data_IF_103305931213
#
_entry.id   IF_103305931213
#
_cell.length_a   1.000
_cell.length_b   1.000
_cell.length_c   1.000
_cell.angle_alpha   90.00
_cell.angle_beta   90.00
_cell.angle_gamma   90.00
#
_symmetry.space_group_name_H-M   'P 1'
#
loop_
_entity.id
_entity.type
_entity.pdbx_description
1 polymer ?
#
# COMPACT_ATOMS: atom_id res chain seq x y z
N UNK A 1 13.77 1.73 11.55
CA UNK A 1 12.51 1.43 11.11
C UNK A 1 12.17 1.26 9.44
N UNK A 2 11.49 -0.72 9.48
CA UNK A 2 11.70 -0.97 8.02
C UNK A 2 10.47 -0.62 7.36
N UNK A 3 10.74 -0.02 6.10
CA UNK A 3 9.27 0.48 5.27
C UNK A 3 10.20 1.20 3.66
N UNK A 4 9.52 0.35 3.06
CA UNK A 4 9.63 1.13 1.73
C UNK A 4 8.89 1.92 1.31
N UNK A 5 9.39 3.04 0.71
CA UNK A 5 8.74 4.56 0.55
C UNK A 5 9.04 4.67 -1.02
N UNK A 6 7.79 4.35 -1.46
CA UNK A 6 7.43 4.17 -3.37
C UNK A 6 6.73 5.43 -3.43
N UNK A 7 6.22 5.68 -4.22
CA UNK A 7 5.51 6.13 -5.33
C UNK A 7 4.35 5.23 -5.46
N UNK A 8 2.97 6.17 -4.89
CA UNK A 8 2.18 5.90 -5.21
C UNK A 8 0.89 6.37 -5.92
N UNK A 9 0.36 5.66 -7.19
CA UNK A 9 -0.39 6.33 -7.89
C UNK A 9 -1.73 5.92 -7.83
N UNK A 10 -2.34 7.08 -7.19
CA UNK A 10 -3.74 7.21 -7.58
C UNK A 10 -4.75 8.26 -8.47
N UNK A 11 -5.15 7.14 -9.48
CA UNK A 11 -5.89 7.83 -10.82
C UNK A 11 -4.35 8.14 -11.48
N UNK A 12 -4.55 9.91 -11.61
CA UNK A 12 -3.46 10.64 -12.22
C UNK A 12 -2.55 11.59 -11.66
N UNK A 13 -2.85 11.02 -10.34
CA UNK A 13 -2.03 11.66 -8.92
C UNK A 13 -1.19 10.99 -8.93
N UNK A 14 0.67 11.29 -8.25
CA UNK A 14 1.49 10.24 -7.80
C UNK A 14 1.62 11.21 -6.58
N UNK A 15 1.91 10.35 -5.33
CA UNK A 15 2.12 10.58 -4.36
C UNK A 15 2.79 9.84 -3.26
N UNK A 16 3.61 9.86 -2.65
CA UNK A 16 4.89 9.46 -1.45
C UNK A 16 4.19 8.64 -0.74
N UNK A 17 3.85 7.41 -0.30
CA UNK A 17 3.94 6.32 0.48
C UNK A 17 4.77 5.91 1.08
N UNK A 18 4.53 5.50 2.91
CA UNK A 18 5.17 4.22 3.01
C UNK A 18 4.34 3.00 3.22
N UNK A 19 4.82 1.72 2.44
CA UNK A 19 4.32 0.77 2.86
C UNK A 19 5.44 -0.22 3.51
N UNK A 20 4.17 -0.77 4.80
CA UNK A 20 5.13 -1.72 5.77
C UNK A 20 4.05 -3.18 5.47
N UNK A 21 5.10 -4.24 6.24
CA UNK A 21 4.54 -5.44 6.40
C UNK A 21 3.16 -5.59 7.18
N UNK A 22 2.20 -6.10 7.12
CA UNK A 22 1.44 -6.52 8.13
C UNK A 22 1.79 -7.52 9.24
N UNK A 23 2.73 -8.45 8.68
CA UNK A 23 3.31 -9.76 9.72
C UNK A 23 4.96 -9.32 10.23
N UNK A 24 5.09 -8.05 10.08
CA UNK A 24 6.53 -7.60 10.68
C UNK A 24 7.85 -7.87 9.48
N UNK A 25 7.42 -8.31 8.02
CA UNK A 25 8.53 -8.93 7.07
C UNK A 25 9.47 -7.63 6.97
N UNK A 26 11.15 -7.65 7.09
CA UNK A 26 11.49 -6.52 7.11
C UNK A 26 12.49 -6.25 5.51
N UNK A 27 12.29 -7.40 4.20
CA UNK A 27 12.70 -7.71 3.35
C UNK A 27 11.48 -8.08 2.15
N UNK A 28 11.59 -7.62 1.18
CA UNK A 28 10.09 -8.22 0.22
C UNK A 28 10.89 -8.91 -0.97
N UNK A 29 10.47 -9.98 -1.06
CA UNK A 29 11.39 -10.64 -2.03
C UNK A 29 10.65 -10.84 -3.42
N UNK A 30 10.89 -10.34 -4.54
CA UNK A 30 10.47 -10.91 -5.79
C UNK A 30 9.45 -12.03 -6.19
N UNK A 31 7.98 -11.49 -6.64
CA UNK A 31 6.95 -12.35 -7.34
C UNK A 31 6.41 -13.10 -6.33
N UNK A 32 6.52 -12.86 -4.64
CA UNK A 32 5.78 -13.20 -3.30
C UNK A 32 4.72 -12.22 -3.52
N UNK A 33 3.42 -12.67 -2.92
CA UNK A 33 2.61 -12.13 -2.78
C UNK A 33 2.60 -11.02 -0.80
N UNK A 34 2.50 -10.31 -0.60
CA UNK A 34 2.37 -9.76 1.00
C UNK A 34 1.02 -8.81 0.73
N UNK A 35 0.64 -9.49 2.21
CA UNK A 35 -0.17 -8.53 2.67
C UNK A 35 0.75 -7.18 4.09
N UNK A 36 0.03 -6.01 3.18
CA UNK A 36 1.09 -4.72 3.26
C UNK A 36 -0.20 -3.81 4.13
N UNK A 37 0.56 -2.68 4.97
CA UNK A 37 -0.01 -1.60 4.88
C UNK A 37 0.20 -0.71 4.29
N UNK A 38 -0.73 0.13 3.42
CA UNK A 38 0.07 1.18 2.83
C UNK A 38 -0.76 2.45 3.30
N UNK A 39 0.54 3.72 3.84
CA UNK A 39 0.01 4.56 4.72
C UNK A 39 0.85 6.12 3.36
N UNK A 40 -0.38 6.91 3.18
CA UNK A 40 -0.17 8.25 2.31
C UNK A 40 0.40 9.21 3.59
N UNK A 41 1.78 9.51 2.37
CA UNK A 41 1.79 10.99 3.73
C UNK A 41 1.24 11.58 3.38
N UNK A 42 0.81 12.75 2.88
CA UNK A 42 0.15 14.04 2.67
C UNK A 42 -1.34 13.25 2.28
N UNK A 43 -2.32 12.96 3.10
CA UNK A 43 -3.54 12.23 3.48
C UNK A 43 -4.79 13.05 3.39
N UNK A 44 -4.52 14.58 3.84
CA UNK A 44 -5.04 15.36 3.82
C UNK A 44 -5.49 15.78 2.15
N UNK A 45 -4.66 15.86 1.39
CA UNK A 45 -4.68 15.82 0.06
C UNK A 45 -4.90 15.01 -1.03
N UNK A 46 -4.57 13.72 -0.59
CA UNK A 46 -5.18 12.99 -1.78
C UNK A 46 -5.77 11.43 -0.71
N UNK A 47 -6.16 11.71 0.18
CA UNK A 47 -6.91 10.60 0.62
C UNK A 47 -8.16 10.28 0.07
N UNK A 48 -8.91 11.28 -0.65
CA UNK A 48 -10.04 11.31 -0.86
C UNK A 48 -10.19 10.60 -2.68
N UNK A 49 -8.73 10.42 -3.07
CA UNK A 49 -8.12 9.82 -4.41
C UNK A 49 -8.23 8.51 -3.94
N UNK A 50 -8.24 7.95 -2.70
CA UNK A 50 -7.83 6.49 -2.39
C UNK A 50 -8.84 6.29 -2.21
N UNK A 51 -9.42 5.13 -3.66
CA UNK A 51 -10.49 4.26 -3.49
C UNK A 51 -10.19 3.14 -3.50
N UNK A 52 -10.95 1.85 -3.02
CA UNK A 52 -10.84 0.80 -2.91
C UNK A 52 -11.33 0.02 -3.63
N UNK A 53 -12.11 0.52 -5.22
CA UNK A 53 -12.31 0.21 -6.17
C UNK A 53 -11.36 0.44 -7.01
N UNK A 54 -10.50 0.92 -7.14
CA UNK A 54 -8.96 1.27 -8.04
C UNK A 54 -8.03 0.21 -7.58
N UNK A 55 -7.19 -0.23 -8.43
CA UNK A 55 -5.80 -0.78 -7.89
C UNK A 55 -5.05 0.01 -8.01
N UNK A 56 -4.35 -0.14 -6.63
CA UNK A 56 -3.12 0.41 -6.06
C UNK A 56 -1.95 0.24 -7.09
N UNK A 57 -0.97 1.16 -7.45
CA UNK A 57 0.35 0.89 -8.22
C UNK A 57 0.98 1.39 -7.40
N UNK A 58 2.09 1.08 -6.63
CA UNK A 58 3.63 1.09 -6.64
C UNK A 58 4.95 1.26 -7.48
N UNK A 59 5.35 2.65 -7.60
CA UNK A 59 6.62 3.11 -8.00
C UNK A 59 7.90 3.20 -7.54
N UNK A 60 8.89 3.01 -7.94
CA UNK A 60 10.59 3.41 -7.79
C UNK A 60 10.92 4.01 -8.67
N UNK A 61 10.55 5.15 -8.82
CA UNK A 61 10.82 6.70 -10.02
C UNK A 61 9.41 6.28 -10.76
N UNK A 62 10.39 6.06 -11.85
CA UNK A 62 9.10 5.38 -13.20
C UNK A 62 9.02 3.83 -13.48
N UNK A 63 9.57 2.99 -12.28
CA UNK A 63 9.05 1.74 -12.57
C UNK A 63 8.43 1.13 -11.71
N UNK A 64 7.20 0.61 -12.43
CA UNK A 64 5.84 -0.08 -11.56
C UNK A 64 6.68 -1.53 -10.65
N UNK A 65 7.19 -1.05 -9.69
CA UNK A 65 7.22 -2.19 -8.21
C UNK A 65 6.35 -3.18 -8.59
N UNK A 66 5.10 -2.57 -7.98
CA UNK A 66 4.21 -3.71 -7.60
C UNK A 66 2.56 -3.01 -7.69
N UNK A 67 1.70 -4.01 -7.86
CA UNK A 67 0.22 -3.84 -7.95
C UNK A 67 -0.47 -4.11 -6.83
N UNK A 68 -1.32 -3.71 -6.06
CA UNK A 68 -1.74 -4.24 -4.62
C UNK A 68 -3.18 -3.91 -4.80
N UNK A 69 -4.57 -5.12 -4.42
CA UNK A 69 -5.67 -5.42 -4.59
C UNK A 69 -6.07 -4.69 -3.03
N UNK A 70 -7.23 -4.26 -2.62
CA UNK A 70 -7.72 -4.08 -1.21
C UNK A 70 -8.41 -5.46 -0.59
N UNK A 71 -7.58 -5.49 0.55
CA UNK A 71 -8.14 -6.67 1.90
C UNK A 71 -8.92 -6.43 1.96
N UNK A 72 -10.53 -7.22 1.37
CA UNK A 72 -11.57 -7.15 2.05
C UNK A 72 -11.39 -6.96 3.70
N UNK A 73 -11.31 -5.76 4.44
CA UNK A 73 -11.17 -5.64 5.83
C UNK A 73 -12.37 -6.89 6.39
N UNK A 74 -11.65 -7.94 6.52
CA UNK A 74 -12.25 -8.56 7.47
C UNK A 74 -12.37 -8.26 8.73
N UNK A 75 -14.27 -7.36 9.29
CA UNK A 75 -13.94 -6.96 10.62
C UNK A 75 -13.59 -8.60 11.76
N UNK A 76 -12.40 -8.54 12.26
CA UNK A 76 -11.94 -8.86 13.56
C UNK A 76 -11.22 -8.08 13.72
N UNK A 77 -11.65 -7.41 14.70
CA UNK A 77 -10.63 -6.93 15.80
C UNK A 77 -9.95 -5.09 15.63
N UNK A 78 -11.56 -4.38 15.82
CA UNK A 78 -11.10 -3.16 16.56
C UNK A 78 -10.60 -3.62 18.25
N UNK A 79 -9.59 -3.89 18.34
CA UNK A 79 -8.46 -4.02 19.23
C UNK A 79 -7.28 -3.57 19.36
N UNK A 80 -7.13 -2.65 20.21
CA UNK A 80 -5.69 -1.58 20.46
C UNK A 80 -4.75 -1.10 19.38
N UNK A 81 -4.96 0.09 19.16
CA UNK A 81 -4.12 1.23 18.86
C UNK A 81 -4.69 2.13 17.29
N UNK A 82 -5.03 2.91 17.59
CA UNK A 82 -5.18 4.09 16.56
C UNK A 82 -5.25 3.71 15.10
N UNK A 83 -6.90 3.12 14.76
CA UNK A 83 -6.71 3.23 13.41
C UNK A 83 -6.31 4.52 12.60
N UNK A 84 -5.30 5.01 12.38
CA UNK A 84 -4.66 6.34 11.33
C UNK A 84 -5.56 6.16 10.14
N UNK A 85 -6.69 7.76 9.90
CA UNK A 85 -7.34 7.48 8.87
C UNK A 85 -6.40 7.40 7.52
N UNK A 86 -5.41 7.23 7.31
CA UNK A 86 -4.50 7.55 6.40
C UNK A 86 -3.64 6.21 6.19
N UNK A 87 -4.14 5.13 7.19
CA UNK A 87 -3.62 3.30 6.69
C UNK A 87 -4.91 2.36 6.01
N UNK A 88 -4.00 1.69 5.42
CA UNK A 88 -5.14 1.06 4.65
C UNK A 88 -4.28 -0.19 4.40
N UNK A 89 -4.89 -1.70 4.41
CA UNK A 89 -3.88 -2.96 4.25
C UNK A 89 -4.56 -3.28 2.85
N UNK A 90 -3.61 -3.73 1.93
CA UNK A 90 -3.99 -4.33 0.89
C UNK A 90 -2.75 -5.66 0.34
N UNK A 91 -3.47 -6.38 -0.07
CA UNK A 91 -2.39 -7.19 -0.57
C UNK A 91 -1.38 -7.11 -1.65
N UNK A 92 -0.32 -6.95 -1.75
CA UNK A 92 0.74 -6.42 -2.38
C UNK A 92 1.55 -7.74 -3.67
N UNK A 93 1.02 -7.36 -4.96
CA UNK A 93 1.90 -8.36 -5.56
C UNK A 93 2.82 -7.73 -6.46
N UNK A 94 4.07 -7.94 -7.00
CA UNK A 94 5.07 -7.99 -7.87
C UNK A 94 4.43 -7.72 -9.28
N UNK A 95 4.13 -6.74 -10.40
CA UNK A 95 3.86 -7.32 -11.53
C UNK A 95 5.11 -8.01 -12.18
N UNK A 96 4.13 -9.41 -12.40
CA UNK A 96 5.08 -10.64 -13.73
C UNK A 96 5.36 -9.64 -14.91
N UNK A 97 6.66 -9.27 -15.04
CA UNK A 97 7.08 -8.72 -16.30
C UNK A 97 7.55 -9.91 -17.53
N UNK A 98 6.47 -10.18 -18.05
CA UNK A 98 6.56 -10.99 -19.22
C UNK A 98 7.21 -10.49 -20.46
#
# INVERSE_FOLDING_TARGET
MSGIRPVLRLGEVLTSCVVRSAEGIESFQPERAYDVDIEIVFWQEYGNLFSPEAPVRLYDGSRLIATCEYLPLLKTDVAAGGASPNRSPVSAKQPSIT
#
